data_IF_045880852076
#
_entry.id   IF_045880852076
#
_cell.length_a   1.000
_cell.length_b   1.000
_cell.length_c   1.000
_cell.angle_alpha   90.00
_cell.angle_beta   90.00
_cell.angle_gamma   90.00
#
_symmetry.space_group_name_H-M   'P 1'
#
loop_
_entity.id
_entity.type
_entity.pdbx_description
1 polymer ?
#
# COMPACT_ATOMS: atom_id res chain seq x y z
N UNK A 1 46.37 46.75 1.98
CA UNK A 1 44.51 46.93 2.06
C UNK A 1 43.94 46.11 1.49
N UNK A 2 43.64 45.08 1.98
CA UNK A 2 42.94 43.50 1.29
C UNK A 2 41.64 43.26 1.86
N UNK A 3 40.77 43.28 0.59
CA UNK A 3 39.35 43.84 0.56
C UNK A 3 38.68 41.86 1.10
N UNK A 4 38.06 41.91 2.03
CA UNK A 4 37.58 40.76 2.40
C UNK A 4 36.08 40.47 1.45
N UNK A 5 36.38 39.01 0.44
CA UNK A 5 35.32 38.77 -0.39
C UNK A 5 34.28 37.76 0.74
N UNK A 6 32.64 38.42 0.95
CA UNK A 6 31.90 37.67 1.94
C UNK A 6 31.10 36.64 0.79
N UNK A 7 31.43 35.73 1.58
CA UNK A 7 31.02 34.15 0.64
C UNK A 7 29.72 34.19 0.46
N UNK A 8 29.02 34.20 -0.67
CA UNK A 8 27.67 33.63 -0.71
C UNK A 8 27.04 32.53 0.17
N UNK A 9 26.26 33.12 1.01
CA UNK A 9 25.32 31.96 1.74
C UNK A 9 24.45 31.39 0.10
N UNK A 10 24.71 29.53 0.24
CA UNK A 10 23.87 29.00 -0.63
C UNK A 10 22.47 28.95 0.37
N UNK A 11 21.44 28.63 -0.29
CA UNK A 11 20.25 29.11 0.04
C UNK A 11 20.09 27.24 -0.05
N UNK A 12 19.69 26.51 0.54
CA UNK A 12 19.18 25.01 0.40
C UNK A 12 17.94 25.10 -0.62
N UNK A 13 18.07 24.41 -1.72
CA UNK A 13 17.40 24.30 -2.73
C UNK A 13 16.35 23.84 -2.25
N UNK A 14 15.32 24.66 -2.61
CA UNK A 14 13.80 24.20 -2.65
C UNK A 14 13.62 22.83 -2.88
N UNK A 15 13.08 22.25 -2.07
CA UNK A 15 12.45 20.38 -2.54
C UNK A 15 11.20 20.84 -3.13
N UNK A 16 11.52 20.29 -4.65
CA UNK A 16 10.56 20.63 -5.85
C UNK A 16 9.42 19.36 -5.09
N UNK A 17 8.40 20.79 -4.85
CA UNK A 17 7.38 19.40 -4.17
C UNK A 17 6.26 19.16 -4.88
N UNK A 18 6.69 19.12 -6.55
CA UNK A 18 6.07 18.51 -7.40
C UNK A 18 6.13 16.92 -7.82
N UNK A 19 6.80 16.28 -7.25
CA UNK A 19 6.60 15.01 -7.12
C UNK A 19 5.48 13.98 -6.38
N UNK A 20 4.60 13.79 -7.73
CA UNK A 20 3.73 12.88 -7.31
C UNK A 20 3.89 11.22 -6.71
N UNK A 21 2.97 11.07 -5.36
CA UNK A 21 3.69 9.77 -4.34
C UNK A 21 2.40 9.08 -4.29
N UNK A 22 2.85 7.52 -4.59
CA UNK A 22 1.92 6.70 -4.96
C UNK A 22 2.32 5.47 -3.46
N UNK A 23 1.39 5.54 -2.64
CA UNK A 23 1.52 4.49 -1.41
C UNK A 23 0.61 3.45 -1.57
N UNK A 24 1.88 2.24 -1.49
CA UNK A 24 0.87 0.74 -1.85
C UNK A 24 1.07 0.32 -0.66
N UNK A 25 0.36 0.39 0.33
CA UNK A 25 0.08 -0.90 1.49
C UNK A 25 -0.66 -2.23 1.34
N UNK A 26 0.58 -2.69 1.50
CA UNK A 26 0.32 -4.40 1.71
C UNK A 26 -0.30 -5.17 2.82
N UNK A 27 -1.36 -5.34 2.90
CA UNK A 27 -1.65 -6.55 3.95
C UNK A 27 -2.61 -7.58 3.67
N UNK A 28 -2.44 -8.70 4.77
CA UNK A 28 -3.75 -9.40 4.83
C UNK A 28 -4.99 -8.97 5.14
N UNK A 29 -5.85 -10.08 5.15
CA UNK A 29 -7.79 -9.67 5.36
C UNK A 29 -7.19 -9.45 7.43
N UNK A 30 -8.64 -9.18 7.65
CA UNK A 30 -8.76 -8.89 9.13
C UNK A 30 -7.40 -8.19 9.84
N UNK A 31 -6.96 -7.33 8.79
CA UNK A 31 -6.04 -5.84 9.68
C UNK A 31 -6.94 -4.37 9.58
N UNK A 32 -6.11 -3.80 10.26
CA UNK A 32 -6.54 -2.38 10.19
C UNK A 32 -6.32 -1.36 9.10
N UNK A 33 -6.52 -2.17 7.75
CA UNK A 33 -5.97 -1.43 6.48
C UNK A 33 -7.15 -0.71 5.85
N UNK A 34 -8.73 -0.86 6.24
CA UNK A 34 -9.41 -0.33 5.87
C UNK A 34 -9.47 1.49 7.24
N UNK A 35 -9.50 1.07 7.93
CA UNK A 35 -9.19 2.21 9.14
C UNK A 35 -8.11 3.11 8.58
N UNK A 36 -6.80 2.86 8.49
CA UNK A 36 -5.44 3.20 7.93
C UNK A 36 -6.00 3.73 6.52
N UNK A 37 -6.42 3.16 5.23
CA UNK A 37 -7.27 4.14 4.07
C UNK A 37 -7.79 5.15 4.30
N UNK A 38 -9.09 5.30 5.40
CA UNK A 38 -9.65 5.80 6.07
C UNK A 38 -9.20 7.27 6.34
N UNK A 39 -7.89 6.59 7.07
CA UNK A 39 -7.34 8.17 7.37
C UNK A 39 -6.59 9.26 6.12
N UNK A 40 -6.00 8.25 5.31
CA UNK A 40 -5.64 9.08 4.20
C UNK A 40 -6.64 9.58 3.23
N UNK A 41 -8.08 9.26 3.62
CA UNK A 41 -9.00 9.45 2.42
C UNK A 41 -9.55 10.56 2.96
N UNK A 42 -9.32 11.07 4.44
CA UNK A 42 -9.68 12.58 5.08
C UNK A 42 -8.61 13.78 4.62
N UNK A 43 -7.52 13.50 3.94
CA UNK A 43 -6.59 14.28 3.56
C UNK A 43 -6.80 14.91 2.12
N UNK A 44 -7.49 16.62 2.00
CA UNK A 44 -7.47 17.04 0.54
C UNK A 44 -6.54 16.63 -0.39
N UNK A 45 -5.62 16.84 0.21
CA UNK A 45 -4.10 16.12 -0.86
C UNK A 45 -4.47 14.80 -1.45
N UNK A 46 -5.01 13.32 -0.73
CA UNK A 46 -4.93 12.48 -1.43
C UNK A 46 -6.25 12.24 -1.84
N UNK A 47 -5.72 10.77 -3.25
CA UNK A 47 -7.01 10.05 -3.54
C UNK A 47 -6.36 8.64 -3.06
N UNK A 48 -8.11 8.11 -2.65
CA UNK A 48 -7.64 6.31 -2.26
C UNK A 48 -7.63 5.28 -2.88
N UNK A 49 -7.61 4.30 -3.24
CA UNK A 49 -8.22 2.98 -3.91
C UNK A 49 -8.02 1.94 -3.06
N UNK A 50 -9.12 1.36 -2.85
CA UNK A 50 -9.75 0.05 -2.10
C UNK A 50 -9.23 -1.52 -3.05
N UNK A 51 -8.38 -2.03 -2.57
CA UNK A 51 -8.41 -3.73 -3.06
C UNK A 51 -8.67 -3.59 -5.02
N UNK A 52 -7.74 -2.42 -5.71
CA UNK A 52 -7.80 -2.11 -6.62
C UNK A 52 -7.87 -3.62 -7.98
N UNK A 53 -7.17 -4.60 -7.07
CA UNK A 53 -7.10 -5.97 -7.90
C UNK A 53 -8.34 -7.03 -7.55
N UNK A 54 -9.06 -6.62 -6.78
CA UNK A 54 -9.56 -7.47 -6.27
C UNK A 54 -10.97 -7.78 -7.08
N UNK A 55 -11.57 -7.15 -8.37
CA UNK A 55 -12.02 -8.10 -9.36
C UNK A 55 -11.44 -9.03 -10.10
N UNK A 56 -9.86 -8.64 -10.89
CA UNK A 56 -9.40 -9.69 -11.48
C UNK A 56 -8.80 -10.75 -10.77
N UNK A 57 -8.69 -10.93 -9.00
CA UNK A 57 -8.49 -11.85 -8.33
C UNK A 57 -9.73 -12.92 -8.37
N UNK A 58 -11.25 -12.44 -8.26
CA UNK A 58 -11.88 -13.31 -8.21
C UNK A 58 -12.28 -13.15 -9.66
N UNK A 59 -12.03 -13.09 -10.99
CA UNK A 59 -12.48 -13.27 -11.91
C UNK A 59 -11.20 -14.84 -12.15
N UNK A 60 -10.01 -14.54 -11.78
CA UNK A 60 -9.29 -15.51 -12.27
C UNK A 60 -9.45 -16.61 -11.30
N UNK A 61 -9.58 -16.54 -9.62
CA UNK A 61 -9.55 -17.95 -9.13
C UNK A 61 -10.92 -18.32 -9.10
N UNK A 62 -12.08 -17.98 -9.84
CA UNK A 62 -13.44 -18.22 -9.37
C UNK A 62 -14.18 -18.30 -8.29
N UNK A 63 -13.54 -18.03 -7.02
CA UNK A 63 -13.61 -17.99 -5.81
C UNK A 63 -15.51 -17.07 -5.49
N UNK A 64 -16.19 -17.83 -4.82
CA UNK A 64 -17.49 -17.71 -4.39
C UNK A 64 -17.33 -16.62 -3.14
N UNK A 65 -17.57 -15.78 -3.29
CA UNK A 65 -17.71 -14.61 -2.55
C UNK A 65 -18.77 -13.80 -2.30
N UNK A 66 -19.57 -13.50 -1.41
CA UNK A 66 -21.01 -12.55 -1.33
C UNK A 66 -20.49 -11.69 -2.08
N UNK A 67 -21.20 -10.71 -2.92
CA UNK A 67 -20.92 -9.37 -4.55
C UNK A 67 -19.89 -9.98 -5.74
N UNK A 68 -19.71 -11.23 -5.07
CA UNK A 68 -18.46 -11.13 -6.53
C UNK A 68 -18.82 -11.17 -7.72
N UNK A 69 -20.71 -11.38 -8.23
CA UNK A 69 -20.41 -10.80 -9.97
C UNK A 69 -20.84 -9.51 -9.89
N UNK A 70 -21.24 -8.42 -8.88
CA UNK A 70 -21.17 -7.19 -8.85
C UNK A 70 -19.77 -6.33 -8.69
N UNK A 71 -18.66 -6.63 -7.83
CA UNK A 71 -17.14 -6.45 -7.84
C UNK A 71 -16.52 -7.04 -9.19
N UNK A 72 -16.85 -7.92 -9.72
CA UNK A 72 -16.52 -8.40 -11.08
C UNK A 72 -17.17 -7.83 -12.14
N UNK A 73 -18.50 -7.19 -12.20
CA UNK A 73 -18.76 -6.41 -13.42
C UNK A 73 -18.64 -4.99 -13.15
N UNK A 74 -18.37 -4.37 -12.23
CA UNK A 74 -18.11 -3.50 -11.90
C UNK A 74 -16.65 -3.20 -12.26
N UNK A 75 -15.44 -4.02 -11.74
CA UNK A 75 -14.11 -3.72 -11.99
C UNK A 75 -13.57 -4.25 -13.37
N UNK A 76 -12.26 -3.69 -13.16
CA UNK A 76 -11.20 -4.27 -13.89
C UNK A 76 -10.66 -5.61 -13.59
N UNK A 77 -11.00 -6.69 -14.25
CA UNK A 77 -10.70 -7.74 -14.30
C UNK A 77 -9.12 -8.29 -15.24
N UNK A 78 -8.80 -7.23 -15.94
CA UNK A 78 -7.22 -7.65 -16.30
C UNK A 78 -6.28 -7.13 -14.98
N UNK A 79 -5.31 -7.62 -14.60
CA UNK A 79 -4.49 -7.48 -13.30
C UNK A 79 -3.34 -6.53 -14.31
N UNK A 80 -3.44 -6.54 -15.52
CA UNK A 80 -2.41 -5.62 -16.05
C UNK A 80 -2.27 -4.42 -16.23
N UNK A 81 -3.99 -3.78 -16.63
CA UNK A 81 -4.89 -2.91 -16.70
C UNK A 81 -4.77 -1.87 -15.75
N UNK A 82 -4.74 -2.71 -14.62
CA UNK A 82 -5.28 -2.46 -13.01
C UNK A 82 -3.58 -1.99 -12.81
N UNK A 83 -2.46 -2.67 -13.05
CA UNK A 83 -1.20 -2.16 -12.64
C UNK A 83 -0.98 -1.00 -13.52
N UNK A 84 -1.03 -0.67 -14.65
CA UNK A 84 -0.96 0.45 -15.81
C UNK A 84 -1.44 1.40 -15.44
N UNK A 85 -2.96 1.33 -14.76
CA UNK A 85 -3.51 2.56 -14.16
C UNK A 85 -2.94 2.82 -12.76
N UNK A 86 -2.66 1.52 -12.01
CA UNK A 86 -2.20 1.92 -10.87
C UNK A 86 -0.86 2.85 -10.65
N UNK A 87 -0.22 2.93 -11.48
CA UNK A 87 1.19 3.82 -11.70
C UNK A 87 1.43 4.90 -12.86
N UNK A 88 0.12 4.94 -13.24
CA UNK A 88 -0.25 5.75 -14.06
C UNK A 88 -0.53 7.55 -13.34
N UNK A 89 -0.90 8.41 -13.91
CA UNK A 89 -1.63 9.50 -14.22
C UNK A 89 -2.20 9.56 -12.17
N UNK A 90 -2.34 10.25 -11.39
CA UNK A 90 -2.79 10.16 -10.11
C UNK A 90 -4.42 10.69 -10.46
N UNK A 91 -5.65 10.47 -9.89
CA UNK A 91 -6.82 10.59 -10.36
C UNK A 91 -7.34 11.84 -9.47
N UNK A 92 -7.67 12.82 -10.21
CA UNK A 92 -7.96 14.05 -9.82
C UNK A 92 -7.10 14.83 -9.68
N UNK A 93 -6.05 14.68 -10.26
CA UNK A 93 -4.28 15.78 -10.54
C UNK A 93 -3.71 15.72 -9.24
N UNK A 94 -4.45 14.71 -8.19
CA UNK A 94 -3.26 14.66 -6.46
C UNK A 94 -2.23 14.53 -6.48
N UNK A 95 -1.36 15.15 -5.61
CA UNK A 95 -0.20 14.90 -5.19
C UNK A 95 0.19 13.35 -4.64
N UNK A 96 -1.21 13.09 -4.22
CA UNK A 96 -0.39 11.66 -3.12
C UNK A 96 -1.93 10.55 -3.62
N UNK A 97 -1.36 9.68 -4.06
CA UNK A 97 -2.49 8.22 -3.52
C UNK A 97 -2.53 7.05 -2.90
N UNK A 98 -3.22 7.02 -1.82
CA UNK A 98 -2.86 5.85 -1.30
C UNK A 98 -3.86 5.03 -1.61
N UNK A 99 -2.70 3.67 -2.47
CA UNK A 99 -3.70 2.61 -2.61
C UNK A 99 -3.47 1.18 -1.58
N UNK A 100 -4.74 0.94 -1.53
CA UNK A 100 -4.87 -0.42 -0.40
C UNK A 100 -4.79 -1.70 -0.36
N UNK A 101 -3.80 -2.89 -0.55
CA UNK A 101 -3.78 -3.53 -1.07
C UNK A 101 -4.12 -5.41 -0.70
N UNK A 102 -4.45 -6.39 -0.74
CA UNK A 102 -4.81 -7.70 -0.21
C UNK A 102 -3.82 -8.19 -0.59
N UNK A 103 -2.38 -9.09 0.06
CA UNK A 103 -1.65 -9.48 -0.20
C UNK A 103 -1.83 -10.95 -1.03
N UNK A 104 -2.96 -11.21 -1.07
CA UNK A 104 -3.70 -12.48 -1.55
C UNK A 104 -3.87 -12.39 -2.66
N UNK A 105 -4.50 -11.06 -3.48
CA UNK A 105 -4.74 -10.93 -4.21
C UNK A 105 -3.59 -11.07 -5.54
N UNK A 106 -2.49 -10.99 -5.25
CA UNK A 106 -1.02 -11.45 -5.89
C UNK A 106 -0.93 -12.71 -5.94
N UNK A 107 -1.56 -13.13 -7.27
CA UNK A 107 -2.08 -14.13 -7.73
C UNK A 107 -0.34 -15.01 -8.66
N UNK A 108 0.20 -15.96 -8.54
CA UNK A 108 0.80 -16.45 -8.97
C UNK A 108 0.84 -16.72 -10.67
N UNK A 109 2.05 -16.43 -11.38
CA UNK A 109 1.98 -15.44 -12.91
C UNK A 109 1.97 -14.07 -12.97
N UNK A 110 1.42 -13.48 -12.01
CA UNK A 110 1.52 -11.90 -11.88
C UNK A 110 2.68 -11.66 -11.88
N UNK A 111 3.49 -10.55 -13.11
CA UNK A 111 4.47 -10.09 -12.96
C UNK A 111 4.59 -8.46 -11.87
N UNK A 112 5.33 -8.62 -11.00
CA UNK A 112 5.63 -7.97 -10.01
C UNK A 112 6.41 -6.42 -10.27
N UNK A 113 6.65 -6.62 -11.84
CA UNK A 113 7.73 -5.30 -12.19
C UNK A 113 7.14 -3.93 -11.37
N UNK A 114 5.84 -3.75 -12.06
CA UNK A 114 4.79 -2.08 -11.84
C UNK A 114 5.16 -1.89 -9.92
N UNK A 115 5.10 -2.82 -9.59
CA UNK A 115 5.20 -2.68 -7.98
C UNK A 115 6.58 -1.94 -7.48
N UNK A 116 7.65 -1.92 -8.28
CA UNK A 116 8.91 -1.07 -7.97
C UNK A 116 8.69 0.41 -8.02
N UNK A 117 7.77 1.16 -8.77
CA UNK A 117 7.52 2.10 -8.99
C UNK A 117 6.43 2.70 -7.94
N UNK A 118 6.04 1.96 -7.07
CA UNK A 118 5.67 2.34 -6.17
C UNK A 118 6.09 2.57 -4.41
N UNK A 119 6.11 3.56 -3.33
CA UNK A 119 6.23 3.22 -2.30
C UNK A 119 5.61 2.48 -1.58
N UNK A 120 6.24 1.25 -1.43
CA UNK A 120 5.88 0.16 -0.58
C UNK A 120 5.80 0.64 0.91
N UNK A 121 5.02 0.04 1.55
CA UNK A 121 4.59 -0.15 2.81
C UNK A 121 3.75 -1.56 3.46
N UNK A 122 4.46 -1.98 4.64
CA UNK A 122 3.86 -3.65 4.77
C UNK A 122 3.07 -3.23 6.38
N UNK A 123 1.46 -3.62 6.01
CA UNK A 123 0.66 -3.73 7.26
C UNK A 123 0.19 -5.28 8.37
N UNK A 124 1.09 -5.07 9.04
CA UNK A 124 1.12 -6.61 9.53
C UNK A 124 0.04 -6.84 10.97
N UNK A 125 -0.25 -8.12 11.20
CA UNK A 125 -1.06 -8.26 12.67
C UNK A 125 -0.31 -9.92 13.03
N UNK A 126 -0.62 -9.73 14.34
CA UNK A 126 -0.35 -11.54 14.57
C UNK A 126 -1.05 -13.03 13.87
N UNK A 127 -0.24 -13.70 13.23
CA UNK A 127 -0.98 -14.35 12.31
C UNK A 127 -2.09 -15.38 13.36
N UNK A 128 -2.20 -15.42 14.74
CA UNK A 128 -2.38 -15.87 15.71
C UNK A 128 -4.08 -15.34 15.71
N UNK A 129 -4.02 -13.74 15.67
CA UNK A 129 -5.16 -12.61 16.01
C UNK A 129 -6.19 -12.68 14.74
N UNK A 130 -5.19 -13.30 13.28
CA UNK A 130 -6.08 -13.01 12.15
C UNK A 130 -6.65 -14.23 12.02
N UNK A 131 -6.31 -15.14 12.70
CA UNK A 131 -6.62 -16.62 12.44
C UNK A 131 -8.19 -16.02 13.48
N UNK A 132 -7.91 -16.05 14.59
CA UNK A 132 -9.51 -16.09 15.31
C UNK A 132 -9.96 -14.78 15.09
N UNK A 133 -9.66 -13.60 14.24
CA UNK A 133 -11.01 -13.13 13.82
C UNK A 133 -11.24 -13.30 12.60
N UNK A 134 -10.93 -14.54 11.78
CA UNK A 134 -11.32 -15.16 10.38
C UNK A 134 -12.52 -15.83 10.52
N UNK A 135 -12.06 -17.04 11.72
CA UNK A 135 -12.81 -18.29 11.84
C UNK A 135 -14.39 -17.71 12.31
N UNK A 136 -14.44 -15.95 13.07
CA UNK A 136 -16.09 -16.12 13.31
C UNK A 136 -16.74 -15.31 11.87
N UNK A 137 -16.36 -15.89 11.00
CA UNK A 137 -16.82 -14.88 10.07
C UNK A 137 -16.57 -16.20 8.69
N UNK A 138 -15.84 -16.98 9.13
CA UNK A 138 -15.98 -18.01 7.54
C UNK A 138 -15.53 -19.24 8.77
N UNK A 139 -16.29 -20.49 7.93
CA UNK A 139 -16.29 -21.79 8.54
C UNK A 139 -14.88 -22.85 8.74
N UNK A 140 -13.97 -22.76 7.51
CA UNK A 140 -12.77 -22.86 7.19
C UNK A 140 -11.94 -21.72 6.78
N UNK A 141 -10.69 -21.47 7.27
CA UNK A 141 -9.75 -20.86 6.78
C UNK A 141 -8.11 -21.39 6.21
N UNK A 142 -7.74 -21.34 5.34
CA UNK A 142 -6.43 -22.13 4.76
C UNK A 142 -5.74 -20.55 4.86
N UNK A 143 -4.05 -21.21 4.75
CA UNK A 143 -3.39 -20.36 4.90
C UNK A 143 -3.13 -19.35 3.43
N UNK A 144 -3.43 -19.86 2.43
CA UNK A 144 -3.24 -18.47 1.30
C UNK A 144 -5.06 -17.65 1.58
N UNK A 145 -5.50 -17.97 2.23
CA UNK A 145 -6.86 -16.94 2.33
C UNK A 145 -5.96 -15.55 3.50
N UNK A 146 -4.81 -16.00 4.07
CA UNK A 146 -4.50 -14.87 4.91
C UNK A 146 -3.73 -13.85 4.60
N UNK A 147 -3.04 -14.50 3.35
CA UNK A 147 -1.92 -13.81 2.35
C UNK A 147 -0.44 -13.26 2.78
N UNK A 148 -0.19 -14.42 3.94
CA UNK A 148 1.28 -14.20 4.77
C UNK A 148 2.46 -14.51 3.91
N UNK A 149 2.00 -15.76 3.14
CA UNK A 149 3.06 -15.99 2.52
C UNK A 149 3.33 -15.24 1.24
N UNK A 150 2.63 -14.63 0.41
CA UNK A 150 2.37 -13.63 -0.41
C UNK A 150 3.02 -12.24 -0.13
N UNK A 151 2.97 -12.08 1.09
CA UNK A 151 3.15 -10.77 1.47
C UNK A 151 4.63 -11.05 2.21
N UNK A 152 5.15 -12.17 2.35
CA UNK A 152 6.57 -12.51 2.60
C UNK A 152 7.19 -12.66 1.78
N UNK A 153 7.00 -13.14 0.55
CA UNK A 153 7.63 -13.65 -0.65
C UNK A 153 7.84 -11.64 -1.47
N UNK A 154 6.61 -10.91 -1.22
CA UNK A 154 7.05 -9.49 -1.77
C UNK A 154 7.47 -8.59 -1.02
N UNK A 155 7.98 -8.84 0.00
CA UNK A 155 8.57 -7.95 1.31
C UNK A 155 9.80 -8.41 1.18
N UNK A 156 10.51 -9.60 0.80
CA UNK A 156 11.91 -10.33 0.13
C UNK A 156 12.10 -9.95 -0.85
N UNK A 157 10.79 -10.23 -2.06
CA UNK A 157 11.70 -9.49 -3.38
C UNK A 157 12.08 -7.62 -3.57
N UNK A 158 11.55 -6.91 -3.07
CA UNK A 158 10.85 -5.58 -2.88
C UNK A 158 12.84 -5.24 -2.01
N UNK A 159 12.69 -5.97 -1.20
CA UNK A 159 13.84 -5.77 -0.23
C UNK A 159 15.32 -6.25 -1.00
N UNK A 160 15.11 -7.55 -1.78
CA UNK A 160 16.43 -7.96 -3.02
C UNK A 160 16.57 -6.55 -3.77
N UNK A 161 15.40 -6.54 -4.59
CA UNK A 161 15.30 -5.34 -5.61
C UNK A 161 16.08 -4.15 -5.46
N UNK A 162 15.77 -3.60 -4.53
CA UNK A 162 16.34 -2.23 -4.04
C UNK A 162 17.51 -2.18 -2.92
N UNK A 163 17.69 -3.22 -2.47
CA UNK A 163 18.99 -3.25 -1.42
C UNK A 163 18.22 -2.37 0.22
N UNK A 164 17.06 -2.06 0.11
CA UNK A 164 16.77 -1.67 1.14
C UNK A 164 15.40 -2.28 1.79
N UNK A 165 14.93 -2.45 3.49
CA UNK A 165 13.92 -2.97 3.86
C UNK A 165 12.71 -2.09 3.73
N UNK A 166 12.12 -2.64 3.09
CA UNK A 166 10.77 -1.86 3.24
C UNK A 166 9.90 -1.83 4.88
N UNK A 167 9.25 -0.40 4.58
CA UNK A 167 8.70 -0.18 6.06
C UNK A 167 7.10 -1.41 6.03
N UNK A 168 7.65 -2.00 7.40
CA UNK A 168 6.54 -2.30 8.00
C UNK A 168 5.86 -1.82 8.92
N UNK A 169 4.51 -2.16 9.63
CA UNK A 169 3.66 -1.26 10.28
C UNK A 169 3.02 -2.50 11.36
N UNK A 170 3.58 -3.12 12.41
CA UNK A 170 2.55 -3.72 13.61
C UNK A 170 1.31 -3.31 13.72
N UNK A 171 -0.14 -3.92 13.33
CA UNK A 171 -1.09 -2.88 13.67
C UNK A 171 -1.47 -2.60 15.52
N UNK A 172 -1.01 -3.78 16.36
CA UNK A 172 -1.13 -3.81 17.78
C UNK A 172 0.19 -2.72 18.30
N UNK A 173 1.04 -2.76 17.81
CA UNK A 173 1.64 -0.78 18.23
C UNK A 173 1.27 -0.74 17.65
N UNK A 174 0.81 -0.23 15.98
CA UNK A 174 -0.27 1.26 15.57
C UNK A 174 -1.07 1.68 16.49
N UNK A 175 -2.02 0.60 16.51
CA UNK A 175 -3.30 0.64 17.87
C UNK A 175 -2.97 1.63 18.72
N UNK A 176 -1.69 1.06 19.76
CA UNK A 176 -1.25 2.00 20.65
C UNK A 176 -0.89 3.00 20.78
N UNK A 177 -0.16 3.33 19.48
CA UNK A 177 -0.05 5.32 19.41
C UNK A 177 -0.31 5.41 17.61
N UNK A 178 -1.63 5.81 17.37
CA UNK A 178 -1.71 5.98 15.89
C UNK A 178 -0.95 7.00 15.10
N UNK A 179 -1.25 8.10 15.76
CA UNK A 179 -0.38 9.08 15.79
C UNK A 179 0.70 9.50 15.53
N UNK A 180 2.05 9.10 16.22
CA UNK A 180 3.03 8.16 16.21
C UNK A 180 3.07 7.74 14.54
N UNK A 181 2.69 6.57 14.79
CA UNK A 181 2.95 6.12 13.06
C UNK A 181 2.35 5.99 12.09
N UNK A 182 1.85 6.94 12.13
CA UNK A 182 1.09 7.86 10.76
C UNK A 182 2.24 8.83 10.83
N UNK A 183 2.75 10.00 11.76
CA UNK A 183 3.82 10.70 11.57
C UNK A 183 5.31 9.61 10.79
N UNK A 184 5.37 9.49 11.11
CA UNK A 184 6.56 8.57 10.94
C UNK A 184 5.98 7.59 9.07
N UNK A 185 5.19 7.40 8.84
CA UNK A 185 5.21 6.96 8.03
C UNK A 185 4.85 7.92 6.96
N UNK A 186 4.29 8.97 7.14
CA UNK A 186 4.14 10.06 6.46
C UNK A 186 5.48 10.79 5.98
N UNK A 187 6.70 10.57 6.97
CA UNK A 187 7.71 10.92 7.06
C UNK A 187 8.71 10.00 5.91
N UNK A 188 8.13 8.83 6.07
CA UNK A 188 8.95 7.82 5.34
C UNK A 188 8.90 7.74 3.93
N UNK A 189 7.88 8.15 3.87
CA UNK A 189 7.05 8.67 2.05
C UNK A 189 7.37 10.18 1.70
N UNK A 190 7.81 10.41 2.31
CA UNK A 190 7.93 12.18 2.19
C UNK A 190 6.99 12.90 1.61
N UNK A 191 5.82 12.83 2.55
CA UNK A 191 4.61 13.56 2.83
C UNK A 191 4.59 14.63 4.11
N UNK A 192 3.99 15.32 4.03
CA UNK A 192 3.76 16.18 5.28
C UNK A 192 2.97 15.62 5.96
N UNK A 193 2.53 15.27 7.53
CA UNK A 193 1.33 14.99 8.27
C UNK A 193 0.27 15.66 8.39
#
# INVERSE_FOLDING_TARGET
MSALRLGRSRHPASRDTSASIRVAMWSGPRNISTAMMRAFENRSDCVVSDEPLYAAFLKQTGLSHPGAAEVIAAGDCDWRSVAETLTGPIPGGRPLWYQKHMSHHLLDGMDHGWIHALSNVFLIRHPSAVVASYIKSRAEVQPQDIGLLQQAELFDELRQASGQTPLVIDSAEFLSNPRAFLQALCAHVGIIF
#
